data_IF_072285874625
#
_entry.id   IF_072285874625
#
_cell.length_a   1.000
_cell.length_b   1.000
_cell.length_c   1.000
_cell.angle_alpha   90.00
_cell.angle_beta   90.00
_cell.angle_gamma   90.00
#
_symmetry.space_group_name_H-M   'P 1'
#
loop_
_entity.id
_entity.type
_entity.pdbx_description
1 polymer ?
#
# COMPACT_ATOMS: atom_id res chain seq x y z
N UNK A 1 -2.53 -2.80 -11.51
CA UNK A 1 -2.04 -1.38 -10.72
C UNK A 1 -1.66 -1.89 -9.42
N UNK A 2 -0.87 -1.28 -8.09
CA UNK A 2 -1.08 -1.86 -7.05
C UNK A 2 -1.21 -0.86 -5.95
N UNK A 3 -1.99 -1.45 -4.45
CA UNK A 3 -2.61 -0.80 -3.65
C UNK A 3 -3.80 -0.12 -4.24
N UNK A 4 -4.49 -0.84 -5.34
CA UNK A 4 -5.98 -0.62 -5.95
C UNK A 4 -7.29 -0.44 -5.09
N UNK A 5 -7.34 -0.70 -3.75
CA UNK A 5 -8.48 -1.01 -3.07
C UNK A 5 -8.28 0.12 -1.05
N UNK A 6 -9.22 0.61 -1.62
CA UNK A 6 -8.74 1.90 -0.01
C UNK A 6 -8.11 2.44 -0.52
N UNK A 7 -8.05 4.01 0.73
CA UNK A 7 -7.57 5.29 0.95
C UNK A 7 -6.31 5.37 1.50
N UNK A 8 -6.62 3.92 2.46
CA UNK A 8 -5.28 4.22 3.29
C UNK A 8 -5.12 4.33 4.79
N UNK A 9 -6.82 5.12 5.35
CA UNK A 9 -7.00 5.51 6.16
C UNK A 9 -7.52 4.46 6.97
N UNK A 10 -8.07 4.84 8.28
CA UNK A 10 -7.78 3.58 9.37
C UNK A 10 -9.18 2.89 8.51
N UNK A 11 -10.45 3.69 8.25
CA UNK A 11 -11.79 3.52 8.59
C UNK A 11 -11.79 2.89 6.95
N UNK A 12 -10.91 2.84 6.16
CA UNK A 12 -10.78 2.42 4.62
C UNK A 12 -9.32 2.14 4.22
N UNK A 13 -8.51 1.21 4.85
CA UNK A 13 -7.13 0.70 4.95
C UNK A 13 -7.05 0.54 3.38
N UNK A 14 -5.87 0.11 3.07
CA UNK A 14 -5.26 -0.28 1.72
C UNK A 14 -5.47 -1.68 1.51
N UNK A 15 -6.38 -2.54 0.93
CA UNK A 15 -5.98 -3.89 1.02
C UNK A 15 -5.32 -4.36 0.03
N UNK A 16 -4.19 -5.40 0.88
CA UNK A 16 -2.95 -6.12 0.53
C UNK A 16 -3.59 -7.88 -0.06
N UNK A 17 -3.88 -7.68 -1.33
CA UNK A 17 -4.84 -8.63 -2.05
C UNK A 17 -3.79 -9.74 -2.59
N UNK A 18 -2.38 -9.38 -3.07
CA UNK A 18 -1.60 -9.85 -3.62
C UNK A 18 -0.12 -9.12 -3.94
N UNK A 19 0.88 -10.01 -3.73
CA UNK A 19 2.35 -10.14 -3.71
C UNK A 19 2.62 -8.46 -4.60
N UNK A 20 1.80 -7.76 -5.26
CA UNK A 20 2.25 -6.40 -6.29
C UNK A 20 1.98 -5.20 -5.35
N UNK A 21 0.93 -5.90 -4.29
CA UNK A 21 0.09 -4.40 -3.10
C UNK A 21 1.33 -4.29 -2.45
N UNK A 22 1.73 -5.51 -1.87
CA UNK A 22 3.05 -5.78 -1.16
C UNK A 22 4.20 -5.03 -0.96
N UNK A 23 4.26 -5.48 -2.50
CA UNK A 23 5.60 -4.63 -2.94
C UNK A 23 5.59 -3.46 -3.32
N UNK A 24 4.64 -2.67 -3.39
CA UNK A 24 3.97 -1.57 -3.50
C UNK A 24 4.37 -0.52 -2.54
N UNK A 25 3.34 -1.41 -1.18
CA UNK A 25 3.70 -0.87 0.23
C UNK A 25 4.77 -0.34 0.40
N UNK A 26 5.68 -1.30 0.70
CA UNK A 26 7.25 -1.06 1.23
C UNK A 26 8.30 -0.50 0.33
N UNK A 27 7.82 0.02 -1.16
CA UNK A 27 9.01 0.72 -1.56
C UNK A 27 8.38 2.35 -1.75
N UNK A 28 6.78 2.68 -1.84
CA UNK A 28 6.26 3.51 -2.22
C UNK A 28 5.29 4.36 -0.72
N UNK A 29 4.80 3.83 0.45
CA UNK A 29 4.15 3.95 1.14
C UNK A 29 4.42 3.91 2.47
N UNK A 30 6.02 3.17 2.91
CA UNK A 30 6.10 2.69 3.75
C UNK A 30 6.54 3.56 5.00
N UNK A 31 6.93 4.70 4.89
CA UNK A 31 6.99 6.41 5.25
C UNK A 31 5.74 6.83 5.52
N UNK A 32 4.55 6.75 5.48
CA UNK A 32 3.28 7.61 5.28
C UNK A 32 2.41 7.44 6.45
N UNK A 33 2.58 6.72 7.04
CA UNK A 33 1.46 6.53 8.32
C UNK A 33 0.38 5.74 7.95
N UNK A 34 -0.14 5.28 6.72
CA UNK A 34 -1.05 4.91 5.89
C UNK A 34 -1.50 3.24 6.59
N UNK A 35 -2.57 3.05 6.67
CA UNK A 35 -3.48 1.73 7.21
C UNK A 35 -3.46 0.82 5.93
N UNK A 36 -3.20 0.07 5.98
CA UNK A 36 -2.94 -1.21 5.28
C UNK A 36 -4.13 -2.59 5.91
N UNK A 37 -4.75 -3.50 5.47
CA UNK A 37 -5.19 -4.82 5.33
C UNK A 37 -5.18 -6.04 4.61
N UNK A 38 -4.60 -7.07 5.56
CA UNK A 38 -4.68 -8.53 4.90
C UNK A 38 -5.93 -8.65 4.60
N UNK A 39 -6.13 -9.31 3.30
CA UNK A 39 -7.66 -10.35 3.30
C UNK A 39 -6.94 -11.72 2.85
N UNK A 40 -5.88 -12.06 2.68
CA UNK A 40 -5.12 -13.60 2.78
C UNK A 40 -3.82 -13.77 3.33
N UNK A 41 -3.36 -14.92 3.25
CA UNK A 41 -2.13 -15.14 3.67
C UNK A 41 -1.14 -14.75 2.59
N UNK A 42 -0.29 -14.30 2.61
CA UNK A 42 1.04 -13.47 1.67
C UNK A 42 2.16 -13.62 1.83
N UNK A 43 2.86 -14.67 1.13
CA UNK A 43 4.09 -15.03 1.65
C UNK A 43 5.45 -14.34 0.12
N UNK A 44 5.88 -13.48 0.47
CA UNK A 44 7.10 -13.13 -0.51
C UNK A 44 8.30 -13.41 -0.03
N UNK A 45 8.54 -14.41 0.94
CA UNK A 45 9.82 -14.60 1.50
C UNK A 45 10.80 -15.42 0.57
N UNK A 46 10.06 -15.71 -0.91
CA UNK A 46 10.94 -16.11 -1.86
C UNK A 46 11.90 -15.15 -3.11
N UNK A 47 10.87 -14.33 -3.31
CA UNK A 47 11.55 -12.79 -3.76
C UNK A 47 11.94 -11.94 -2.62
N UNK A 48 13.00 -11.68 -2.88
CA UNK A 48 13.47 -9.93 -1.94
C UNK A 48 12.88 -8.67 -2.77
N UNK A 49 12.65 -7.98 -1.76
CA UNK A 49 11.91 -7.10 -1.83
C UNK A 49 12.66 -5.54 -1.81
N UNK A 50 13.32 -5.21 -2.98
CA UNK A 50 14.65 -4.20 -2.55
C UNK A 50 13.75 -3.06 -2.16
N UNK A 51 13.95 -2.06 -1.26
CA UNK A 51 13.41 -1.10 -0.37
C UNK A 51 14.82 -0.38 -0.17
N UNK A 52 14.35 1.37 -0.96
CA UNK A 52 15.53 2.27 -0.43
C UNK A 52 15.21 2.58 1.19
N UNK A 53 16.61 2.99 1.41
CA UNK A 53 16.23 3.16 3.03
C UNK A 53 15.39 5.02 3.36
N UNK A 54 14.64 5.08 4.22
CA UNK A 54 13.34 5.71 4.70
C UNK A 54 13.36 5.35 6.02
N UNK A 55 12.74 6.50 6.64
CA UNK A 55 12.14 6.20 8.29
C UNK A 55 10.80 5.55 7.74
N UNK A 56 10.04 4.57 8.49
CA UNK A 56 9.06 3.92 8.73
C UNK A 56 7.97 4.40 9.30
N UNK A 57 6.74 4.28 8.82
CA UNK A 57 5.82 4.72 9.73
C UNK A 57 4.20 4.00 8.74
N UNK A 58 3.76 2.94 9.59
CA UNK A 58 3.01 2.03 8.87
C UNK A 58 1.88 1.98 10.01
N UNK A 59 0.92 1.18 9.52
CA UNK A 59 -0.19 0.70 10.10
C UNK A 59 -0.93 -0.83 9.63
N UNK A 60 -0.92 -1.67 10.36
CA UNK A 60 -1.45 -3.23 9.30
C UNK A 60 -2.39 -3.68 10.30
N UNK A 61 -3.68 -4.25 9.82
CA UNK A 61 -4.52 -5.24 10.48
C UNK A 61 -3.90 -6.33 9.46
N UNK A 62 -3.94 -7.51 10.35
CA UNK A 62 -3.73 -8.80 9.84
C UNK A 62 -5.04 -10.09 9.57
N UNK A 63 -5.56 -9.00 10.33
CA UNK A 63 -7.50 -9.50 10.13
C UNK A 63 -7.34 -11.37 10.14
N UNK A 64 -5.87 -11.84 10.95
CA UNK A 64 -5.59 -12.80 11.42
C UNK A 64 -4.33 -13.67 10.20
N UNK A 65 -4.76 -13.08 9.50
CA UNK A 65 -3.81 -13.38 8.11
C UNK A 65 -2.12 -13.36 8.72
N UNK A 66 -1.46 -14.32 7.35
CA UNK A 66 0.03 -13.81 7.72
C UNK A 66 0.81 -13.55 6.87
N UNK A 67 1.39 -12.58 6.74
CA UNK A 67 2.54 -11.89 5.75
C UNK A 67 4.10 -12.20 6.24
N UNK A 68 4.49 -12.96 5.40
CA UNK A 68 6.07 -13.46 5.19
C UNK A 68 6.78 -12.42 4.07
N UNK A 69 7.83 -11.82 4.54
CA UNK A 69 8.54 -11.00 3.15
C UNK A 69 9.80 -11.37 3.87
N UNK A 70 10.49 -10.90 2.43
CA UNK A 70 12.10 -11.09 2.28
C UNK A 70 12.11 -9.02 1.72
N UNK A 71 13.16 -8.94 2.31
CA UNK A 71 13.68 -7.38 2.18
C UNK A 71 14.53 -7.41 2.15
N UNK A 72 15.16 -6.56 1.12
CA UNK A 72 16.84 -6.21 0.59
C UNK A 72 16.96 -5.27 -0.07
N UNK A 73 18.23 -4.58 0.85
CA UNK A 73 18.42 -3.01 0.79
C UNK A 73 19.36 -2.60 -0.32
N UNK A 74 19.05 -1.92 -1.42
CA UNK A 74 19.91 -1.69 -2.50
C UNK A 74 21.61 -1.01 -2.26
N UNK A 75 21.27 -0.96 -0.88
CA UNK A 75 22.81 -0.03 -0.06
C UNK A 75 23.37 -0.71 1.07
N UNK A 76 24.29 -0.83 0.64
CA UNK A 76 24.96 -1.42 2.39
C UNK A 76 25.20 -0.37 3.09
N UNK A 77 24.20 -1.02 4.15
CA UNK A 77 24.94 0.09 5.68
C UNK A 77 24.14 -0.82 6.62
N UNK A 78 23.75 -0.48 7.93
CA UNK A 78 23.96 -1.18 8.97
C UNK A 78 22.31 -2.09 9.48
N UNK A 79 21.63 -0.86 8.66
CA UNK A 79 19.85 -1.19 9.05
C UNK A 79 19.24 -1.27 7.52
N UNK A 80 18.15 -2.01 7.76
CA UNK A 80 16.85 -2.02 6.83
C UNK A 80 16.28 -0.46 6.82
N UNK A 81 15.47 -0.49 7.53
CA UNK A 81 15.20 1.03 8.04
C UNK A 81 15.95 2.15 8.32
N UNK A 82 16.08 3.12 8.74
CA UNK A 82 16.09 4.50 9.02
C UNK A 82 15.40 4.96 10.51
N UNK A 83 14.69 5.08 11.10
CA UNK A 83 14.19 5.51 11.98
C UNK A 83 12.52 4.84 11.86
N UNK A 84 11.95 3.80 12.64
CA UNK A 84 10.91 3.86 13.15
C UNK A 84 9.99 4.68 13.68
N UNK A 85 8.72 4.73 13.20
CA UNK A 85 7.78 5.47 13.87
C UNK A 85 6.87 4.65 14.55
N UNK A 86 6.12 4.99 15.25
CA UNK A 86 4.71 4.92 15.68
C UNK A 86 4.26 3.47 14.67
N UNK A 87 4.05 2.51 14.99
CA UNK A 87 3.57 1.71 14.25
C UNK A 87 2.60 0.64 14.21
N UNK A 88 1.65 0.41 14.29
CA UNK A 88 0.40 -0.41 15.08
C UNK A 88 0.27 -1.53 14.13
N UNK A 89 -0.01 -2.66 14.52
CA UNK A 89 0.42 -4.47 14.23
C UNK A 89 -1.08 -4.81 14.95
N UNK A 90 -2.12 -4.76 14.11
CA UNK A 90 -3.22 -5.58 14.80
C UNK A 90 -3.74 -7.21 13.97
N UNK A 91 -3.93 -7.67 15.11
CA UNK A 91 -4.44 -9.20 14.38
C UNK A 91 -3.59 -9.68 13.73
N UNK A 92 -2.36 -9.70 13.85
CA UNK A 92 -1.71 -10.11 12.41
C UNK A 92 -0.23 -11.27 12.56
N UNK A 93 -0.08 -12.23 11.66
CA UNK A 93 1.12 -12.76 11.46
C UNK A 93 2.45 -12.48 11.29
N UNK A 94 3.25 -11.90 11.35
CA UNK A 94 4.10 -10.91 10.54
C UNK A 94 5.58 -11.73 10.56
N UNK A 95 5.91 -12.38 9.68
CA UNK A 95 7.51 -12.85 9.54
C UNK A 95 8.46 -11.79 8.48
N UNK A 96 9.12 -11.24 9.32
CA UNK A 96 9.94 -10.13 8.12
C UNK A 96 11.91 -11.15 7.78
N UNK A 97 12.30 -11.19 7.13
CA UNK A 97 13.96 -11.64 6.82
C UNK A 97 14.17 -10.45 6.11
N UNK A 98 15.52 -10.30 6.53
CA UNK A 98 16.35 -9.45 5.75
C UNK A 98 17.94 -10.05 5.57
N UNK A 99 18.79 -9.72 4.92
CA UNK A 99 19.93 -10.00 4.96
C UNK A 99 20.76 -9.05 5.16
N UNK A 100 20.39 -8.11 5.80
CA UNK A 100 21.24 -6.56 6.99
C UNK A 100 21.33 -7.07 7.40
N UNK A 101 22.50 -6.53 8.83
CA UNK A 101 22.84 -6.57 10.21
C UNK A 101 22.31 -6.22 10.83
N UNK A 102 20.77 -5.15 10.82
CA UNK A 102 20.36 -4.46 11.57
C UNK A 102 18.69 -4.17 10.67
N UNK A 103 17.68 -4.06 11.82
CA UNK A 103 16.43 -4.08 10.88
C UNK A 103 16.13 -2.36 11.18
N UNK A 104 16.27 -1.54 12.45
CA UNK A 104 16.38 -0.50 12.42
C UNK A 104 17.25 0.07 12.96
N UNK A 105 17.59 1.60 12.63
CA UNK A 105 18.50 2.42 13.48
C UNK A 105 17.76 2.59 14.53
N UNK A 106 18.42 3.23 15.28
CA UNK A 106 18.25 3.56 16.55
C UNK A 106 17.30 5.30 16.32
N UNK A 107 16.35 4.41 16.93
CA UNK A 107 14.70 5.37 17.50
C UNK A 107 14.35 5.63 18.59
N UNK A 108 14.76 6.21 19.15
CA UNK A 108 13.78 6.48 20.70
C UNK A 108 12.53 6.80 21.01
N UNK A 109 11.86 6.88 19.44
CA UNK A 109 10.55 7.56 19.35
C UNK A 109 9.42 6.53 18.86
N UNK A 110 10.33 6.06 18.15
CA UNK A 110 9.73 4.32 17.54
C UNK A 110 9.34 3.12 18.25
N UNK A 111 7.78 2.90 17.94
CA UNK A 111 7.13 1.56 18.50
C UNK A 111 6.69 0.85 17.45
N UNK A 112 6.56 -0.44 17.63
CA UNK A 112 5.76 -1.23 17.44
C UNK A 112 4.75 -1.85 18.72
N UNK A 113 3.57 -1.86 18.11
CA UNK A 113 2.25 -1.86 19.00
C UNK A 113 1.30 -2.99 18.92
N UNK A 114 1.81 -3.94 19.06
CA UNK A 114 1.32 -5.31 19.40
C UNK A 114 -0.17 -5.20 20.01
N UNK A 115 -1.41 -5.98 18.81
CA UNK A 115 -2.59 -5.89 19.35
C UNK A 115 -2.75 -7.51 18.67
N UNK A 116 -3.32 -8.70 19.21
CA UNK A 116 -3.46 -9.90 19.12
C UNK A 116 -2.92 -10.40 18.21
N UNK A 117 -0.94 -10.26 17.99
CA UNK A 117 -0.26 -10.22 16.94
C UNK A 117 1.11 -10.64 17.34
N UNK A 118 1.73 -11.57 16.12
CA UNK A 118 2.84 -11.94 16.36
C UNK A 118 3.81 -11.43 15.58
N UNK A 119 4.89 -11.16 15.62
CA UNK A 119 6.03 -10.87 14.93
C UNK A 119 7.34 -11.44 14.86
N UNK A 120 7.56 -11.46 13.96
CA UNK A 120 8.72 -12.71 13.99
C UNK A 120 9.81 -11.77 12.70
N UNK A 121 11.44 -12.17 13.61
CA UNK A 121 12.42 -11.30 12.72
C UNK A 121 13.69 -12.46 12.63
N UNK A 122 13.80 -12.85 11.80
CA UNK A 122 14.30 -14.19 11.15
C UNK A 122 15.87 -13.80 10.62
N UNK A 123 16.44 -12.67 11.13
CA UNK A 123 17.93 -12.17 11.10
C UNK A 123 18.39 -11.86 12.35
N UNK A 124 19.84 -12.95 12.20
CA UNK A 124 20.62 -12.43 13.37
C UNK A 124 21.45 -10.69 13.41
N UNK A 125 20.71 -10.09 14.50
CA UNK A 125 21.69 -8.89 14.28
C UNK A 125 22.60 -8.89 15.37
N UNK A 126 23.33 -7.51 14.99
CA UNK A 126 24.76 -7.24 15.43
C UNK A 126 24.47 -5.68 15.55
N UNK A 127 24.76 -5.49 16.97
CA UNK A 127 24.32 -3.73 17.29
C UNK A 127 23.78 -3.94 18.55
N UNK A 128 23.50 -2.32 18.64
CA UNK A 128 22.65 -1.89 20.28
C UNK A 128 21.30 -1.05 20.10
N UNK A 129 21.41 -1.14 18.71
CA UNK A 129 19.56 -0.30 18.45
C UNK A 129 18.69 -1.60 18.77
N UNK A 130 17.44 -0.60 19.70
CA UNK A 130 16.53 -1.34 20.30
C UNK A 130 15.21 -0.90 19.47
N UNK A 131 14.57 -2.10 19.01
CA UNK A 131 13.13 -2.00 18.77
C UNK A 131 12.35 -1.81 19.73
N UNK A 132 11.40 -1.01 20.40
CA UNK A 132 10.79 -1.46 21.17
C UNK A 132 9.09 -1.63 20.90
N UNK A 133 8.95 -2.25 21.60
CA UNK A 133 7.16 -3.12 21.05
C UNK A 133 6.88 -3.27 22.45
N UNK A 134 5.70 -2.85 22.29
CA UNK A 134 4.31 -2.37 23.15
C UNK A 134 3.10 -2.83 22.45
N UNK A 135 2.29 -2.69 23.77
CA UNK A 135 0.52 -3.55 23.13
C UNK A 135 0.32 -4.52 24.57
N UNK A 136 -0.55 -5.10 23.55
CA UNK A 136 -1.59 -6.08 24.48
C UNK A 136 -1.41 -7.56 23.43
N UNK A 137 -1.38 -8.42 24.19
CA UNK A 137 -1.22 -10.12 23.50
C UNK A 137 -0.16 -10.32 22.20
N UNK A 138 0.66 -9.98 22.58
CA UNK A 138 1.64 -9.91 21.44
C UNK A 138 2.94 -11.18 21.45
N UNK A 139 3.19 -11.81 20.52
CA UNK A 139 4.38 -12.61 20.73
C UNK A 139 5.49 -11.96 19.27
N UNK A 140 6.73 -12.16 20.07
CA UNK A 140 7.94 -11.05 19.35
C UNK A 140 9.00 -12.75 19.33
N UNK A 141 9.06 -12.89 18.05
CA UNK A 141 10.21 -14.12 18.02
C UNK A 141 11.94 -13.68 17.18
N UNK A 142 12.56 -13.09 17.73
CA UNK A 142 13.63 -12.83 17.56
C UNK A 142 14.69 -13.92 17.80
N UNK A 143 15.89 -13.66 16.75
CA UNK A 143 17.09 -14.57 16.53
C UNK A 143 18.24 -13.63 17.21
N UNK A 144 17.81 -13.31 19.08
CA UNK A 144 18.82 -12.25 19.49
C UNK A 144 17.91 -11.21 20.59
N UNK A 145 18.90 -10.62 21.15
CA UNK A 145 18.41 -9.51 22.31
C UNK A 145 17.89 -8.10 22.56
N UNK A 146 17.60 -8.00 20.91
CA UNK A 146 17.43 -6.78 19.89
C UNK A 146 16.35 -5.73 20.16
N UNK A 147 14.68 -6.63 20.57
CA UNK A 147 13.64 -6.09 21.07
C UNK A 147 13.46 -5.74 22.37
N UNK A 148 13.22 -4.23 23.21
CA UNK A 148 12.98 -4.40 24.05
C UNK A 148 11.59 -3.64 23.97
N UNK A 149 10.67 -4.31 25.47
CA UNK A 149 9.66 -3.93 25.45
C UNK A 149 8.65 -2.76 26.38
N UNK A 150 8.74 -2.38 25.86
CA UNK A 150 7.50 -0.55 26.49
C UNK A 150 7.02 -1.36 28.02
N UNK A 151 7.46 -0.41 29.48
CA UNK A 151 6.23 -0.26 29.70
C UNK A 151 5.07 0.07 30.03
N UNK A 152 4.30 -0.90 30.75
CA UNK A 152 2.76 -0.93 30.58
C UNK A 152 2.48 -2.12 29.52
N UNK A 153 3.14 -2.35 28.74
CA UNK A 153 2.78 -3.37 27.66
C UNK A 153 2.26 -4.57 28.33
N UNK A 154 1.36 -5.26 28.22
CA UNK A 154 0.44 -6.74 28.94
C UNK A 154 0.64 -7.94 27.65
N UNK A 155 0.83 -8.88 28.37
CA UNK A 155 1.31 -10.02 27.57
C UNK A 155 2.13 -10.11 26.35
N UNK A 156 2.77 -9.79 26.52
CA UNK A 156 4.05 -9.87 25.63
C UNK A 156 4.82 -10.76 26.06
N UNK A 157 4.97 -11.98 25.30
CA UNK A 157 5.80 -13.23 25.04
C UNK A 157 6.91 -12.63 23.66
N UNK A 158 8.43 -13.58 24.70
CA UNK A 158 9.14 -13.48 23.74
C UNK A 158 9.99 -15.06 23.60
N UNK A 159 10.25 -14.77 22.52
CA UNK A 159 11.14 -16.18 22.24
C UNK A 159 12.79 -15.72 22.26
N UNK A 160 13.42 -16.55 22.83
CA UNK A 160 14.88 -16.34 22.94
C UNK A 160 15.78 -15.55 23.97
N UNK A 161 16.13 -14.84 24.43
CA UNK A 161 16.77 -13.91 25.60
C UNK A 161 15.88 -12.81 26.05
N UNK A 162 15.14 -13.13 27.29
CA UNK A 162 14.52 -12.59 27.96
C UNK A 162 15.13 -10.78 28.32
N UNK A 163 13.89 -9.97 28.34
CA UNK A 163 14.08 -8.72 28.56
C UNK A 163 13.22 -8.05 29.25
N UNK A 164 13.27 -6.78 29.65
CA UNK A 164 12.52 -6.23 30.67
C UNK A 164 10.92 -6.03 30.18
N UNK A 165 10.01 -6.45 30.81
CA UNK A 165 8.39 -6.62 30.72
C UNK A 165 8.10 -7.12 29.38
N UNK A 166 8.87 -8.76 29.60
CA UNK A 166 8.49 -9.49 28.82
C UNK A 166 8.42 -11.04 29.36
N UNK A 167 7.75 -12.14 29.00
CA UNK A 167 8.12 -13.23 29.40
C UNK A 167 8.12 -14.09 28.37
N UNK A 168 9.53 -14.35 29.03
CA UNK A 168 10.45 -15.42 28.26
C UNK A 168 9.67 -16.68 27.96
N UNK A 169 9.49 -17.40 26.14
CA UNK A 169 8.71 -18.53 26.24
C UNK A 169 10.17 -19.33 26.91
N UNK A 170 11.43 -19.40 26.80
CA UNK A 170 12.48 -20.26 27.04
C UNK A 170 12.47 -20.92 28.40
N UNK A 171 11.80 -20.04 29.01
CA UNK A 171 11.39 -20.21 30.67
C UNK A 171 10.09 -21.05 31.04
N UNK A 172 9.79 -21.32 30.11
CA UNK A 172 8.17 -21.79 30.54
C UNK A 172 8.52 -23.29 31.38
N UNK A 173 7.62 -23.20 32.43
CA UNK A 173 7.83 -24.75 33.34
C UNK A 173 7.74 -26.02 32.96
N UNK A 174 6.95 -26.29 31.79
CA UNK A 174 7.37 -27.66 30.76
C UNK A 174 8.19 -27.26 29.53
N UNK A 175 9.26 -26.35 29.51
CA UNK A 175 9.64 -25.83 28.97
C UNK A 175 9.04 -26.20 27.07
N UNK A 176 8.26 -26.13 26.68
CA UNK A 176 6.88 -26.22 26.00
C UNK A 176 6.59 -25.20 25.34
N UNK A 177 7.12 -24.49 24.37
CA UNK A 177 6.98 -22.90 23.77
C UNK A 177 5.46 -23.35 22.80
N UNK A 178 4.92 -24.33 23.01
CA UNK A 178 3.74 -24.88 21.70
C UNK A 178 2.45 -24.94 22.59
N UNK A 179 2.90 -25.25 24.06
CA UNK A 179 1.83 -25.57 24.63
C UNK A 179 1.03 -24.07 25.26
N UNK A 180 -0.54 -24.02 24.95
CA UNK A 180 -1.40 -23.11 24.95
C UNK A 180 -1.95 -22.64 26.41
N UNK A 181 -1.53 -23.79 27.22
CA UNK A 181 -1.39 -23.73 28.62
C UNK A 181 -0.55 -22.01 29.09
N UNK A 182 1.08 -21.70 28.50
CA UNK A 182 1.80 -21.08 28.89
C UNK A 182 1.03 -19.39 27.95
N UNK A 183 0.29 -19.40 27.77
CA UNK A 183 -0.38 -18.22 27.13
C UNK A 183 -1.64 -18.11 27.75
N UNK A 184 -2.01 -17.72 29.13
CA UNK A 184 -3.23 -17.45 29.09
C UNK A 184 -4.22 -16.36 28.41
N UNK A 185 -3.29 -15.45 28.37
CA UNK A 185 -4.47 -14.45 27.81
C UNK A 185 -4.75 -14.57 25.67
N UNK A 186 -3.94 -16.02 25.59
CA UNK A 186 -4.19 -16.34 24.15
C UNK A 186 -5.26 -17.10 24.15
N UNK A 187 -6.57 -16.66 23.52
CA UNK A 187 -8.18 -17.61 23.55
C UNK A 187 -7.90 -18.31 22.42
N UNK A 188 -8.47 -19.24 21.75
CA UNK A 188 -8.20 -20.09 20.66
C UNK A 188 -9.52 -19.54 19.89
N UNK A 189 -10.50 -18.80 19.92
CA UNK A 189 -11.17 -18.22 19.36
C UNK A 189 -10.58 -17.04 18.54
N UNK A 190 -9.27 -16.35 19.01
CA UNK A 190 -7.88 -15.47 18.10
C UNK A 190 -6.58 -16.22 17.69
N UNK A 191 -6.73 -17.52 18.60
CA UNK A 191 -5.06 -17.86 18.33
C UNK A 191 -5.32 -19.67 17.87
N UNK A 192 -4.47 -19.77 16.88
CA UNK A 192 -4.19 -21.38 17.06
C UNK A 192 -3.01 -21.68 17.15
N UNK A 193 -3.10 -22.76 18.20
CA UNK A 193 -2.19 -23.53 18.84
C UNK A 193 -2.29 -25.00 18.19
N UNK A 194 -1.28 -25.31 17.21
CA UNK A 194 -1.13 -26.85 16.93
C UNK A 194 -0.14 -27.43 17.55
N UNK A 195 0.53 -27.17 18.51
CA UNK A 195 1.53 -28.08 19.13
C UNK A 195 2.49 -27.79 18.61
N UNK A 196 2.95 -27.85 17.32
CA UNK A 196 4.22 -28.02 16.64
C UNK A 196 5.04 -26.76 16.02
N UNK A 197 4.18 -25.36 16.26
CA UNK A 197 4.17 -23.91 16.50
C UNK A 197 4.19 -23.29 17.20
N UNK A 198 4.61 -22.30 17.38
CA UNK A 198 4.62 -20.78 17.84
C UNK A 198 3.31 -20.73 17.69
N UNK A 199 2.38 -19.95 19.08
CA UNK A 199 1.14 -19.41 18.31
C UNK A 199 1.18 -18.41 17.62
N UNK A 200 -0.01 -18.60 16.66
CA UNK A 200 -0.04 -17.62 15.22
C UNK A 200 -1.61 -17.11 15.34
N UNK A 201 -1.75 -16.14 15.23
CA UNK A 201 -3.54 -15.41 14.86
C UNK A 201 -4.61 -16.31 14.27
N UNK A 202 -5.26 -16.33 14.48
CA UNK A 202 -6.48 -17.04 13.68
C UNK A 202 -7.41 -16.44 12.67
N UNK A 203 -7.12 -16.77 11.45
CA UNK A 203 -8.19 -16.03 11.00
C UNK A 203 -9.14 -15.47 11.31
N UNK A 204 -9.53 -14.04 11.06
CA UNK A 204 -10.89 -13.76 11.72
C UNK A 204 -12.01 -14.26 10.65
N UNK A 205 -13.35 -14.22 10.82
CA UNK A 205 -14.17 -13.78 10.17
C UNK A 205 -14.88 -12.44 10.14
N UNK A 206 -14.03 -11.35 9.82
CA UNK A 206 -14.14 -9.86 10.51
C UNK A 206 -15.15 -9.87 9.17
N UNK A 207 -16.03 -8.55 9.06
CA UNK A 207 -16.99 -7.88 8.02
C UNK A 207 -15.75 -8.00 6.34
N UNK A 208 -16.54 -8.55 5.69
CA UNK A 208 -16.14 -8.72 4.92
C UNK A 208 -15.77 -7.92 3.72
N UNK A 209 -14.12 -7.50 4.14
CA UNK A 209 -13.58 -6.54 3.61
C UNK A 209 -13.50 -7.00 2.09
N UNK A 210 -13.46 -8.34 1.65
CA UNK A 210 -13.07 -8.94 0.42
C UNK A 210 -14.29 -8.67 -0.68
N UNK A 211 -15.68 -8.70 0.22
CA UNK A 211 -16.79 -7.88 -0.62
C UNK A 211 -16.64 -6.62 -0.84
N UNK A 212 -16.63 -6.21 -1.84
CA UNK A 212 -16.68 -4.48 -2.04
C UNK A 212 -17.72 -4.70 -3.78
N UNK A 213 -18.73 -3.57 -3.49
CA UNK A 213 -19.46 -2.80 -4.53
C UNK A 213 -18.23 -2.39 -5.80
N UNK A 214 -18.35 -3.05 -6.47
CA UNK A 214 -17.64 -2.13 -7.94
C UNK A 214 -18.40 -2.25 -9.28
N UNK A 215 -17.61 -1.73 -9.93
CA UNK A 215 -17.98 -1.62 -11.72
C UNK A 215 -16.82 -1.66 -12.18
N UNK A 216 -17.00 -2.54 -13.56
CA UNK A 216 -16.11 -3.30 -14.57
C UNK A 216 -16.29 -2.36 -15.44
N UNK A 217 -15.92 -2.30 -16.60
CA UNK A 217 -16.05 -1.97 -17.74
C UNK A 217 -15.04 -1.77 -18.37
N UNK A 218 -15.30 -1.03 -19.67
CA UNK A 218 -13.97 -0.81 -21.12
C UNK A 218 -14.22 0.63 -21.50
N UNK A 219 -13.16 1.42 -21.29
CA UNK A 219 -13.08 2.90 -21.91
C UNK A 219 -13.20 2.66 -23.83
N UNK A 220 -13.68 3.39 -24.63
CA UNK A 220 -13.56 3.24 -25.86
C UNK A 220 -13.96 4.62 -26.16
N UNK A 221 -12.85 5.16 -27.68
CA UNK A 221 -12.56 6.41 -28.51
C UNK A 221 -12.59 5.79 -29.40
N UNK A 222 -13.67 6.17 -30.69
CA UNK A 222 -13.60 5.48 -32.46
C UNK A 222 -13.84 4.08 -32.13
N UNK A 223 -14.45 3.62 -31.38
CA UNK A 223 -14.57 2.02 -30.92
C UNK A 223 -13.44 1.27 -31.07
N UNK A 224 -12.10 1.58 -30.32
CA UNK A 224 -10.96 1.34 -30.39
C UNK A 224 -11.05 1.56 -28.80
N UNK A 225 -10.34 0.69 -28.11
CA UNK A 225 -10.24 0.71 -26.58
C UNK A 225 -9.00 1.26 -25.81
N UNK A 226 -9.48 2.37 -25.04
CA UNK A 226 -8.38 3.40 -24.68
C UNK A 226 -7.97 4.29 -23.47
N UNK A 227 -7.13 3.84 -23.21
CA UNK A 227 -6.49 4.81 -21.57
C UNK A 227 -7.27 5.90 -22.04
N UNK A 228 -8.24 5.95 -20.46
CA UNK A 228 -8.83 7.64 -20.21
C UNK A 228 -8.68 7.59 -18.41
N UNK A 229 -8.95 8.69 -18.43
CA UNK A 229 -9.36 8.98 -16.51
C UNK A 229 -11.10 9.09 -16.27
N UNK A 230 -11.01 7.96 -15.47
CA UNK A 230 -12.28 8.06 -14.89
C UNK A 230 -12.87 8.74 -13.40
N UNK A 231 -13.99 9.40 -13.85
CA UNK A 231 -14.51 9.98 -12.67
C UNK A 231 -16.32 9.42 -12.26
N UNK A 232 -16.27 9.21 -11.19
CA UNK A 232 -17.78 8.75 -10.95
C UNK A 232 -18.22 9.39 -9.70
N UNK A 233 -19.71 9.48 -10.03
CA UNK A 233 -21.02 10.28 -9.70
C UNK A 233 -22.23 9.61 -8.79
N UNK A 234 -22.41 9.71 -7.54
CA UNK A 234 -23.44 9.56 -7.11
C UNK A 234 -24.57 10.12 -6.96
N UNK A 235 -26.05 9.65 -6.18
CA UNK A 235 -26.96 10.44 -6.28
C UNK A 235 -26.74 11.79 -5.31
N UNK A 236 -25.64 11.46 -4.19
CA UNK A 236 -25.27 12.78 -3.46
C UNK A 236 -24.09 13.72 -3.95
N UNK A 237 -23.78 13.47 -5.31
CA UNK A 237 -22.70 14.24 -5.89
C UNK A 237 -21.26 13.56 -6.44
N UNK A 238 -20.39 14.18 -6.48
CA UNK A 238 -19.49 13.47 -7.23
C UNK A 238 -18.62 12.59 -5.78
N UNK A 239 -18.16 11.71 -6.06
CA UNK A 239 -18.01 10.79 -5.17
C UNK A 239 -16.39 10.06 -5.80
N UNK A 240 -15.18 10.49 -6.24
CA UNK A 240 -14.40 10.12 -5.06
C UNK A 240 -13.63 8.95 -5.32
N UNK A 241 -12.85 8.22 -6.85
CA UNK A 241 -12.07 8.33 -7.61
C UNK A 241 -11.83 8.52 -9.43
N UNK A 242 -10.69 9.22 -8.51
CA UNK A 242 -9.76 9.66 -10.17
C UNK A 242 -9.11 8.39 -9.90
N UNK A 243 -9.60 7.34 -11.34
CA UNK A 243 -8.86 6.40 -11.71
C UNK A 243 -8.48 5.84 -12.83
N UNK A 244 -7.07 6.17 -13.69
CA UNK A 244 -7.01 5.60 -15.15
C UNK A 244 -7.10 4.57 -15.59
N UNK A 245 -8.04 3.96 -16.75
CA UNK A 245 -7.81 2.70 -16.90
C UNK A 245 -6.69 2.35 -17.57
N UNK A 246 -6.97 0.70 -17.85
CA UNK A 246 -5.50 0.20 -18.27
C UNK A 246 -5.13 0.85 -19.67
N UNK A 247 -3.80 0.87 -19.81
CA UNK A 247 -3.60 0.87 -21.74
C UNK A 247 -4.77 0.35 -22.86
N UNK A 248 -4.93 -0.37 -22.53
CA UNK A 248 -6.31 -1.04 -23.17
C UNK A 248 -7.50 -0.94 -22.89
N UNK A 249 -7.51 0.13 -22.19
CA UNK A 249 -9.02 1.07 -21.80
C UNK A 249 -9.82 0.42 -20.67
N UNK A 250 -9.45 -0.93 -20.19
CA UNK A 250 -10.02 -1.47 -19.29
C UNK A 250 -9.99 -0.90 -17.69
N UNK A 251 -11.18 -0.80 -16.78
CA UNK A 251 -11.12 -0.65 -15.99
C UNK A 251 -11.99 -1.36 -14.65
N UNK A 252 -11.48 -1.33 -13.51
CA UNK A 252 -12.55 -1.72 -12.46
C UNK A 252 -11.95 -0.51 -11.14
N UNK A 253 -13.53 -0.11 -10.95
CA UNK A 253 -13.44 1.01 -10.25
C UNK A 253 -14.07 0.20 -8.71
N UNK A 254 -13.40 -0.34 -7.50
CA UNK A 254 -14.07 -0.32 -6.33
C UNK A 254 -14.72 1.10 -5.72
N UNK A 255 -15.46 0.69 -5.81
CA UNK A 255 -17.00 1.76 -4.81
C UNK A 255 -16.88 1.66 -3.35
N UNK A 256 -16.16 0.59 -2.98
CA UNK A 256 -16.05 0.45 -1.58
C UNK A 256 -17.83 -0.04 -0.86
N UNK A 257 -18.07 0.81 -0.16
CA UNK A 257 -19.61 0.62 0.06
C UNK A 257 -20.97 0.93 -0.62
N UNK A 258 -20.43 1.49 -1.61
CA UNK A 258 -21.32 2.15 -2.73
C UNK A 258 -22.28 1.57 -3.21
N UNK A 259 -23.32 0.58 -2.55
CA UNK A 259 -24.64 -0.12 -2.87
C UNK A 259 -25.70 0.92 -4.21
N UNK A 260 -25.57 1.80 -4.14
CA UNK A 260 -26.66 3.03 -4.85
C UNK A 260 -25.93 3.12 -6.26
N UNK A 261 -27.03 3.18 -7.33
CA UNK A 261 -26.85 3.71 -8.55
C UNK A 261 -25.70 4.68 -8.99
N UNK A 262 -25.13 4.53 -9.76
CA UNK A 262 -24.06 5.49 -10.11
C UNK A 262 -23.53 5.92 -11.49
N UNK A 263 -23.04 7.39 -11.47
CA UNK A 263 -22.65 7.28 -13.30
C UNK A 263 -20.94 7.27 -13.60
N UNK A 264 -20.55 6.73 -14.11
CA UNK A 264 -19.17 7.14 -14.65
C UNK A 264 -18.81 7.61 -15.86
N UNK A 265 -18.08 8.20 -15.17
CA UNK A 265 -17.49 9.34 -16.90
C UNK A 265 -16.06 9.04 -17.24
N UNK A 266 -15.84 8.61 -18.13
CA UNK A 266 -14.66 8.87 -18.73
C UNK A 266 -14.18 10.07 -19.87
N UNK A 267 -12.80 10.52 -19.39
CA UNK A 267 -12.57 11.85 -20.11
C UNK A 267 -10.99 11.79 -20.28
N UNK A 268 -10.34 12.49 -20.83
CA UNK A 268 -9.14 13.09 -21.32
C UNK A 268 -8.36 13.87 -20.38
N UNK A 269 -7.10 14.00 -19.71
CA UNK A 269 -6.82 14.97 -18.86
C UNK A 269 -6.00 15.67 -20.10
N UNK A 270 -6.13 17.34 -20.34
CA UNK A 270 -6.20 18.66 -21.05
C UNK A 270 -4.80 18.79 -20.37
N UNK A 271 -4.05 18.55 -19.29
CA UNK A 271 -2.87 18.75 -18.85
C UNK A 271 -3.21 20.48 -18.28
N UNK A 272 -2.06 21.25 -18.06
CA UNK A 272 -1.83 22.49 -17.27
C UNK A 272 -1.82 23.55 -18.76
N UNK A 273 -2.30 24.99 -18.54
CA UNK A 273 -2.36 25.83 -19.29
C UNK A 273 -0.67 26.13 -19.51
N UNK A 274 -0.12 25.83 -20.95
CA UNK A 274 1.44 26.47 -20.81
C UNK A 274 1.49 28.11 -20.42
N UNK A 275 2.94 27.76 -19.57
CA UNK A 275 3.53 29.06 -18.75
C UNK A 275 4.93 29.13 -19.42
N UNK A 276 5.18 30.56 -19.33
CA UNK A 276 7.04 31.28 -19.59
C UNK A 276 7.57 30.58 -18.86
N UNK A 277 8.92 30.69 -19.00
CA UNK A 277 9.68 30.38 -17.75
C UNK A 277 9.83 28.92 -17.37
N UNK A 278 8.92 28.20 -17.74
CA UNK A 278 8.39 26.72 -16.92
C UNK A 278 9.93 25.74 -17.61
N UNK A 279 9.96 25.23 -16.79
CA UNK A 279 10.32 23.53 -16.96
C UNK A 279 9.17 22.78 -17.24
N UNK A 280 9.59 22.21 -18.74
CA UNK A 280 8.73 21.07 -18.72
C UNK A 280 9.22 19.78 -18.76
N UNK A 281 8.46 18.83 -18.47
CA UNK A 281 9.25 17.03 -17.95
C UNK A 281 8.76 16.25 -19.23
N UNK A 282 9.23 15.31 -19.64
CA UNK A 282 8.70 14.31 -20.45
C UNK A 282 7.43 14.06 -19.99
N UNK A 283 6.90 13.60 -21.33
CA UNK A 283 5.32 13.79 -21.14
C UNK A 283 4.44 13.97 -20.61
N UNK A 284 4.69 15.23 -20.00
CA UNK A 284 4.09 16.52 -19.61
C UNK A 284 2.98 17.01 -20.36
N UNK A 285 1.75 17.08 -20.62
CA UNK A 285 0.75 17.66 -20.84
C UNK A 285 0.35 18.96 -20.86
N UNK A 286 0.08 19.66 -21.84
CA UNK A 286 -0.34 21.38 -21.78
C UNK A 286 -1.37 21.21 -22.90
N UNK A 287 -1.83 22.63 -22.61
CA UNK A 287 -3.19 22.77 -23.58
C UNK A 287 -2.60 24.29 -23.67
N UNK A 288 -3.57 25.16 -24.57
CA UNK A 288 -3.51 26.56 -25.24
C UNK A 288 -4.86 26.68 -24.39
N UNK A 289 -4.62 28.48 -24.14
CA UNK A 289 -5.36 29.35 -23.77
C UNK A 289 -6.49 29.65 -24.81
N UNK A 290 -6.76 29.44 -25.87
CA UNK A 290 -8.21 29.49 -26.65
C UNK A 290 -8.15 27.33 -27.13
N UNK A 291 -9.13 26.96 -26.72
CA UNK A 291 -9.15 25.21 -26.66
C UNK A 291 -9.16 25.34 -28.48
N UNK A 292 -8.39 24.15 -29.12
CA UNK A 292 -8.88 23.48 -30.24
C UNK A 292 -8.81 22.33 -30.79
N UNK A 293 -9.65 22.07 -29.57
CA UNK A 293 -9.71 20.52 -29.53
C UNK A 293 -8.75 19.52 -29.46
N UNK A 294 -7.40 19.95 -29.18
CA UNK A 294 -5.82 19.26 -28.87
C UNK A 294 -5.07 19.56 -27.75
N UNK A 295 -4.74 18.65 -26.88
CA UNK A 295 -3.67 18.85 -26.08
C UNK A 295 -2.42 18.34 -26.66
N UNK A 296 -1.41 18.73 -25.92
CA UNK A 296 0.40 18.70 -26.31
C UNK A 296 0.95 18.32 -25.49
N UNK A 297 1.72 16.93 -25.67
CA UNK A 297 1.98 15.89 -24.70
C UNK A 297 3.89 16.59 -25.14
N UNK A 298 4.59 16.72 -24.06
CA UNK A 298 5.82 16.95 -23.76
C UNK A 298 6.24 15.66 -24.97
N UNK A 299 7.69 15.50 -26.19
CA UNK A 299 8.38 14.28 -26.47
C UNK A 299 9.88 14.88 -26.43
N UNK A 300 10.20 16.03 -25.82
CA UNK A 300 11.85 16.47 -25.47
C UNK A 300 11.45 17.72 -24.40
N UNK A 301 12.11 17.25 -23.42
CA UNK A 301 12.06 17.85 -22.27
C UNK A 301 12.71 18.97 -22.24
N UNK A 302 12.81 20.26 -21.40
CA UNK A 302 12.84 21.53 -21.58
C UNK A 302 12.44 22.36 -21.09
N UNK A 303 13.01 24.19 -21.16
CA UNK A 303 12.19 25.28 -20.33
C UNK A 303 11.65 26.04 -21.50
N UNK A 304 10.48 26.20 -21.95
CA UNK A 304 10.14 27.20 -22.37
C UNK A 304 10.09 28.69 -22.86
N UNK A 305 11.40 29.02 -22.26
CA UNK A 305 12.22 30.52 -21.92
C UNK A 305 10.75 31.71 -22.11
N UNK A 306 11.32 33.03 -22.45
CA UNK A 306 10.75 34.07 -21.69
C UNK A 306 9.28 34.52 -22.96
N UNK A 307 9.43 33.39 -23.64
CA UNK A 307 8.19 33.88 -24.60
C UNK A 307 7.75 32.20 -25.24
N UNK A 308 6.01 31.89 -25.60
CA UNK A 308 5.45 31.09 -26.17
C UNK A 308 5.25 31.23 -27.50
N UNK A 309 5.34 30.62 -28.50
CA UNK A 309 4.95 30.65 -30.21
C UNK A 309 2.71 31.40 -29.94
N UNK A 310 3.13 32.20 -30.40
CA UNK A 310 1.67 32.48 -30.43
C UNK A 310 0.58 31.36 -31.40
N UNK A 311 -0.80 31.79 -30.25
CA UNK A 311 -2.18 30.86 -30.86
C UNK A 311 -2.70 31.17 -31.94
N UNK A 312 -3.31 30.22 -32.86
CA UNK A 312 -3.71 29.18 -32.78
C UNK A 312 -2.47 28.02 -32.77
N UNK A 313 -1.93 27.18 -31.88
CA UNK A 313 -0.90 26.29 -32.71
C UNK A 313 -1.36 25.14 -33.85
N UNK A 314 -0.46 24.37 -34.31
CA UNK A 314 -0.78 23.26 -35.53
C UNK A 314 -0.78 22.11 -34.27
N UNK A 315 -2.27 21.50 -35.07
CA UNK A 315 -2.44 20.49 -34.50
C UNK A 315 -1.97 18.88 -35.41
N UNK A 316 -1.17 18.95 -36.00
CA UNK A 316 -0.59 18.45 -37.29
C UNK A 316 1.02 18.52 -36.87
N UNK A 317 1.86 19.16 -36.38
CA UNK A 317 3.32 19.32 -36.52
C UNK A 317 3.62 19.56 -34.83
N UNK A 318 4.64 19.05 -34.45
CA UNK A 318 5.51 19.39 -32.92
C UNK A 318 5.63 20.60 -33.18
N UNK A 319 5.27 21.36 -31.69
CA UNK A 319 4.97 22.54 -31.22
C UNK A 319 6.40 22.63 -30.30
N UNK A 320 7.58 23.67 -30.98
CA UNK A 320 8.51 24.16 -29.97
C UNK A 320 8.25 24.80 -29.11
N UNK A 321 8.29 24.75 -27.74
CA UNK A 321 8.38 26.26 -26.82
C UNK A 321 9.72 26.13 -26.26
N UNK A 322 10.84 27.34 -26.54
CA UNK A 322 11.83 27.00 -26.00
C UNK A 322 12.47 25.76 -26.05
N UNK A 323 13.35 25.45 -25.08
CA UNK A 323 13.59 24.28 -25.96
C UNK A 323 12.88 22.66 -25.41
N UNK A 324 11.58 22.89 -25.33
CA UNK A 324 11.04 21.71 -25.15
C UNK A 324 9.80 21.35 -26.20
N UNK A 325 9.88 20.42 -26.65
CA UNK A 325 9.22 19.71 -27.67
C UNK A 325 7.66 18.84 -27.42
N UNK A 326 6.72 19.37 -28.23
CA UNK A 326 5.17 18.50 -27.82
C UNK A 326 4.73 18.00 -29.31
N UNK A 327 3.90 17.17 -28.83
CA UNK A 327 3.52 16.68 -30.07
C UNK A 327 1.86 16.67 -29.63
N UNK A 328 0.68 17.00 -30.82
CA UNK A 328 -0.40 17.28 -30.61
C UNK A 328 -1.22 16.30 -30.40
N UNK A 329 -1.95 16.03 -29.48
CA UNK A 329 -2.97 14.51 -29.50
C UNK A 329 -4.37 15.65 -29.31
N UNK A 330 -5.42 14.75 -30.09
CA UNK A 330 -6.50 14.96 -30.20
C UNK A 330 -7.23 14.62 -28.49
N UNK A 331 -8.20 16.12 -27.94
CA UNK A 331 -8.97 15.94 -26.79
C UNK A 331 -10.21 14.91 -27.38
N UNK A 332 -10.78 13.71 -26.33
CA UNK A 332 -11.83 13.47 -26.87
C UNK A 332 -13.02 13.79 -25.94
N UNK A 333 -14.39 13.90 -26.61
CA UNK A 333 -15.51 14.23 -25.80
C UNK A 333 -15.76 13.14 -24.12
N UNK A 334 -16.08 14.13 -23.17
CA UNK A 334 -16.32 12.94 -22.23
C UNK A 334 -17.52 11.73 -22.33
N UNK A 335 -17.58 10.40 -21.98
CA UNK A 335 -18.13 9.51 -22.20
C UNK A 335 -18.80 9.06 -21.27
N UNK A 336 -20.61 9.71 -20.71
CA UNK A 336 -20.80 9.20 -19.49
C UNK A 336 -21.34 7.84 -19.81
N UNK A 337 -21.57 7.03 -18.69
CA UNK A 337 -22.20 5.94 -19.03
C UNK A 337 -22.86 5.56 -17.24
N UNK A 338 -24.32 5.23 -17.44
CA UNK A 338 -25.00 5.21 -16.27
C UNK A 338 -26.54 5.44 -16.44
N UNK A 339 -27.67 5.50 -15.73
CA UNK A 339 -26.82 5.14 -14.05
C UNK A 339 -26.51 3.16 -14.26
N UNK A 340 -25.49 2.94 -13.38
CA UNK A 340 -25.29 1.89 -13.19
C UNK A 340 -25.46 0.95 -11.65
N UNK A 341 -26.02 0.28 -11.36
CA UNK A 341 -25.95 -0.38 -10.41
C UNK A 341 -24.38 -1.26 -9.98
N UNK A 342 -23.72 -0.88 -8.80
CA UNK A 342 -22.92 -1.43 -8.66
C UNK A 342 -23.54 -2.70 -8.44
N UNK A 343 -22.09 -3.88 -8.37
CA UNK A 343 -22.31 -4.94 -8.68
C UNK A 343 -21.08 -5.39 -7.01
N UNK A 344 -21.90 -6.32 -6.31
CA UNK A 344 -20.88 -7.13 -4.97
C UNK A 344 -19.64 -8.10 -5.96
N UNK A 345 -18.33 -7.42 -5.39
CA UNK A 345 -17.48 -8.19 -6.57
C UNK A 345 -16.87 -8.90 -5.06
N UNK A 346 -16.14 -10.26 -5.08
CA UNK A 346 -15.02 -10.33 -3.91
C UNK A 346 -13.54 -9.86 -4.80
N UNK A 347 -12.97 -9.10 -4.11
CA UNK A 347 -11.82 -8.60 -4.55
C UNK A 347 -10.43 -9.54 -4.74
N UNK A 348 -10.59 -10.44 -3.95
CA UNK A 348 -9.55 -11.05 -4.30
C UNK A 348 -9.46 -12.12 -5.55
N UNK A 349 -10.56 -12.62 -5.74
CA UNK A 349 -11.33 -13.43 -7.14
C UNK A 349 -11.28 -12.42 -7.97
N UNK A 350 -11.57 -11.27 -7.99
CA UNK A 350 -12.33 -10.33 -8.93
C UNK A 350 -13.62 -10.88 -9.67
N UNK A 351 -14.55 -11.94 -8.83
CA UNK A 351 -15.60 -12.51 -9.07
C UNK A 351 -16.97 -11.54 -8.42
N UNK A 352 -17.67 -11.71 -9.24
CA UNK A 352 -19.54 -11.43 -8.45
C UNK A 352 -19.33 -12.12 -7.48
N UNK A 353 -19.81 -12.20 -6.56
CA UNK A 353 -20.61 -12.66 -5.16
C UNK A 353 -21.71 -13.60 -5.22
#
# INVERSE_FOLDING_TARGET
MALEFGSGTQADPYLLVNLADVTAWLTTKQYQGYWFALVADLDLSGSPIEVTYSNWKWNIDGRGNRLSIYINRLTPAYSLAGNLYECEINNASITLRSNNSGFFGSSILGRMNLKDSSFEIMASFSGASKTIFGGTNGLVIELGTYGGVLAGSSNIYKHGGATANTINTAGFADKNPYNPVNYPPFTTDKWIFDGISLPRTRPKETADLTNRYCVKGQSTVGGSNRQRNLAVFTENGLRYKLQDTKADGSFFLNLNDVSTPVIVMAYDDIGAKAAINTAYSLNQIIHPAIPNGFRYRCTLAGNSGATIPPEPWSTTTVLTIGAAKFTPEPVYEAKAHGPLLPVLFNVVTEQPV
#
